data_IF_575347497320
#
_entry.id   IF_575347497320
#
_cell.length_a   1.000
_cell.length_b   1.000
_cell.length_c   1.000
_cell.angle_alpha   90.00
_cell.angle_beta   90.00
_cell.angle_gamma   90.00
#
_symmetry.space_group_name_H-M   'P 1'
#
loop_
_entity.id
_entity.type
_entity.pdbx_description
1 polymer ?
#
# COMPACT_ATOMS: atom_id res chain seq x y z
N UNK A 1 14.72 -23.36 3.29
CA UNK A 1 14.88 -22.19 2.34
C UNK A 1 14.81 -20.60 3.32
N UNK A 2 16.16 -19.41 2.63
CA UNK A 2 15.48 -18.08 3.00
C UNK A 2 14.49 -17.99 1.92
N UNK A 3 13.56 -16.98 2.62
CA UNK A 3 12.49 -15.94 1.98
C UNK A 3 13.02 -15.25 1.23
N UNK A 4 14.07 -14.24 0.92
CA UNK A 4 14.74 -13.81 -0.05
C UNK A 4 15.84 -14.40 -0.59
N UNK A 5 15.99 -14.58 -2.13
CA UNK A 5 17.11 -15.33 -2.56
C UNK A 5 18.94 -14.88 -2.83
N UNK A 6 19.51 -15.61 -2.83
CA UNK A 6 21.03 -15.06 -3.18
C UNK A 6 21.08 -13.61 -4.32
N UNK A 7 21.22 -12.77 -4.09
CA UNK A 7 21.58 -11.21 -4.37
C UNK A 7 20.19 -10.56 -4.83
N UNK A 8 19.35 -11.25 -3.99
CA UNK A 8 17.82 -10.70 -3.97
C UNK A 8 17.69 -9.19 -2.87
N UNK A 9 16.50 -8.79 -3.11
CA UNK A 9 16.27 -7.58 -2.07
C UNK A 9 15.36 -7.18 -1.55
N UNK A 10 15.22 -6.81 -0.03
CA UNK A 10 13.97 -6.91 0.80
C UNK A 10 13.92 -5.30 0.75
N UNK A 11 12.99 -4.77 0.08
CA UNK A 11 12.25 -3.55 0.28
C UNK A 11 11.07 -2.92 1.46
N UNK A 12 12.04 -1.71 1.65
CA UNK A 12 10.74 -1.55 3.36
C UNK A 12 10.01 -0.19 2.70
N UNK A 13 8.90 0.20 3.26
CA UNK A 13 8.32 1.48 2.98
C UNK A 13 7.53 1.95 4.35
N UNK A 14 7.45 0.91 5.34
CA UNK A 14 6.96 1.29 6.60
C UNK A 14 7.45 0.25 7.97
N UNK A 15 6.93 0.60 8.70
CA UNK A 15 7.35 -0.30 10.22
C UNK A 15 5.78 -0.46 11.16
N UNK A 16 4.90 -0.73 10.86
CA UNK A 16 3.83 -0.63 11.30
C UNK A 16 3.66 -1.04 12.58
N UNK A 17 4.71 -2.32 12.99
CA UNK A 17 4.35 -3.17 14.43
C UNK A 17 6.19 -2.62 15.16
N UNK A 18 6.74 -1.62 14.47
CA UNK A 18 7.66 -0.79 15.37
C UNK A 18 9.06 -0.49 14.08
N UNK A 19 10.06 0.28 14.51
CA UNK A 19 11.08 1.32 13.39
C UNK A 19 12.53 0.43 13.70
N UNK A 20 12.44 -0.30 14.99
CA UNK A 20 13.63 -0.99 15.58
C UNK A 20 14.09 -2.53 14.57
N UNK A 21 15.08 -2.33 13.65
CA UNK A 21 15.27 -3.46 12.67
C UNK A 21 16.51 -4.27 13.21
N UNK A 22 16.72 -5.54 13.17
CA UNK A 22 17.45 -6.87 13.74
C UNK A 22 17.39 -7.33 12.63
N UNK A 23 18.69 -7.87 12.06
CA UNK A 23 19.24 -8.39 10.86
C UNK A 23 20.18 -9.29 11.05
N UNK A 24 20.26 -10.41 10.75
CA UNK A 24 21.70 -11.39 10.84
C UNK A 24 22.23 -11.23 9.74
N UNK A 25 23.32 -10.58 9.87
CA UNK A 25 24.53 -9.82 8.89
C UNK A 25 24.77 -11.26 8.12
N UNK A 26 25.21 -12.55 8.52
CA UNK A 26 25.53 -13.16 7.73
C UNK A 26 24.88 -13.57 6.27
N UNK A 27 24.28 -13.87 6.79
CA UNK A 27 22.75 -13.87 5.78
C UNK A 27 22.37 -12.71 4.23
N UNK A 28 22.68 -11.62 5.33
CA UNK A 28 22.91 -9.98 4.02
C UNK A 28 24.01 -10.51 3.24
N UNK A 29 25.22 -10.08 4.39
CA UNK A 29 26.65 -10.12 3.28
C UNK A 29 26.96 -11.27 2.35
N UNK A 30 26.52 -12.61 2.89
CA UNK A 30 27.35 -14.43 2.32
C UNK A 30 26.38 -14.60 1.12
N UNK A 31 25.07 -13.72 1.09
CA UNK A 31 24.17 -14.48 -0.34
C UNK A 31 23.98 -12.97 -0.89
N UNK A 32 24.87 -11.71 -0.37
CA UNK A 32 24.81 -10.39 -1.29
C UNK A 32 23.07 -9.82 -1.30
N UNK A 33 22.46 -9.86 -0.42
CA UNK A 33 21.20 -9.29 -0.63
C UNK A 33 21.15 -8.01 -0.43
N UNK A 34 20.12 -7.33 -0.88
CA UNK A 34 20.36 -5.59 -0.92
C UNK A 34 18.97 -5.50 0.35
N UNK A 35 19.14 -4.52 1.18
CA UNK A 35 17.99 -4.18 2.19
C UNK A 35 17.77 -2.84 1.52
N UNK A 36 16.63 -2.17 1.28
CA UNK A 36 15.78 -1.03 0.33
C UNK A 36 15.21 -0.17 0.87
N UNK A 37 15.06 0.91 1.31
CA UNK A 37 14.39 2.02 2.29
C UNK A 37 13.62 2.33 0.38
N UNK A 38 12.18 2.54 0.88
CA UNK A 38 11.48 3.00 -0.72
C UNK A 38 10.83 4.12 0.40
N UNK A 39 9.99 4.76 -0.36
CA UNK A 39 8.84 6.34 0.30
C UNK A 39 8.42 7.02 -0.84
N UNK A 40 6.77 6.76 -0.77
CA UNK A 40 5.65 6.90 -2.09
C UNK A 40 6.56 6.49 -3.38
N UNK A 41 6.46 7.42 -4.13
CA UNK A 41 6.62 7.72 -5.33
C UNK A 41 6.95 8.98 -5.97
N UNK A 42 7.53 8.80 -6.92
CA UNK A 42 7.67 10.19 -7.76
C UNK A 42 6.85 10.15 -9.15
N UNK A 43 6.69 11.23 -9.95
CA UNK A 43 5.72 12.01 -10.91
C UNK A 43 5.28 10.80 -11.75
N UNK A 44 6.69 10.40 -12.48
CA UNK A 44 7.11 9.35 -13.51
C UNK A 44 6.20 7.85 -13.27
N UNK A 45 6.42 7.84 -11.77
CA UNK A 45 6.18 6.29 -10.94
C UNK A 45 4.74 6.43 -11.07
N UNK A 46 4.04 7.44 -10.34
CA UNK A 46 2.71 7.56 -10.32
C UNK A 46 2.08 7.59 -11.54
N UNK A 47 2.08 8.21 -12.38
CA UNK A 47 1.48 8.26 -13.64
C UNK A 47 1.62 6.68 -14.13
N UNK A 48 3.01 5.88 -14.06
CA UNK A 48 3.25 4.69 -14.97
C UNK A 48 2.17 3.61 -14.32
N UNK A 49 1.83 3.72 -12.71
CA UNK A 49 0.99 2.98 -11.84
C UNK A 49 -1.02 3.14 -12.32
N UNK A 50 -1.38 4.59 -12.66
CA UNK A 50 -2.05 5.32 -13.21
C UNK A 50 -2.50 4.44 -14.82
N UNK A 51 -1.94 4.40 -15.48
CA UNK A 51 -2.05 3.94 -16.98
C UNK A 51 -2.26 1.88 -16.99
N UNK A 52 -1.49 1.48 -15.59
CA UNK A 52 -1.99 0.36 -15.52
C UNK A 52 -3.22 0.39 -14.96
N UNK A 53 -3.86 0.87 -14.06
CA UNK A 53 -5.57 0.84 -13.71
C UNK A 53 -6.35 1.31 -14.59
N UNK A 54 -5.91 2.39 -15.39
CA UNK A 54 -6.30 2.85 -16.90
C UNK A 54 -6.66 2.06 -17.55
N UNK A 55 -5.14 0.64 -18.05
CA UNK A 55 -5.68 -0.14 -19.04
C UNK A 55 -5.91 -1.51 -18.69
N UNK A 56 -6.79 -1.32 -17.29
CA UNK A 56 -7.63 -2.53 -16.31
C UNK A 56 -6.13 -3.85 -15.70
N UNK A 57 -5.46 -3.47 -15.63
CA UNK A 57 -3.93 -4.29 -15.11
C UNK A 57 -3.89 -4.73 -14.15
N UNK A 58 -4.67 -3.53 -13.21
CA UNK A 58 -4.46 -3.39 -11.71
C UNK A 58 -6.17 -2.94 -11.36
N UNK A 59 -6.12 -3.58 -10.08
CA UNK A 59 -7.63 -3.24 -9.86
C UNK A 59 -7.30 -2.63 -8.26
N UNK A 60 -8.24 -0.96 -8.41
CA UNK A 60 -8.49 -0.31 -7.01
C UNK A 60 -8.51 -1.41 -6.26
N UNK A 61 -8.95 -2.11 -5.92
CA UNK A 61 -9.73 -3.11 -4.53
C UNK A 61 -10.06 -2.39 -3.78
N UNK A 62 -11.03 -1.55 -4.33
CA UNK A 62 -11.96 -0.60 -3.03
C UNK A 62 -13.31 -1.81 -2.41
N UNK A 63 -13.02 -1.81 -0.97
CA UNK A 63 -13.59 -2.42 -0.41
C UNK A 63 -14.61 -1.62 0.70
N UNK A 64 -14.29 -0.61 1.06
CA UNK A 64 -15.84 0.07 1.18
C UNK A 64 -16.11 1.71 1.13
N UNK A 65 -17.17 2.07 0.57
CA UNK A 65 -17.67 3.94 0.55
C UNK A 65 -18.04 4.05 1.56
N UNK A 66 -17.58 5.04 2.17
CA UNK A 66 -18.01 5.94 3.55
C UNK A 66 -18.93 7.48 2.85
N UNK A 67 -20.25 8.07 3.55
CA UNK A 67 -20.33 9.58 3.41
C UNK A 67 -19.28 10.41 4.11
N UNK A 68 -19.66 11.91 3.51
CA UNK A 68 -18.82 12.66 4.47
C UNK A 68 -19.08 12.80 5.41
N UNK A 69 -20.08 12.08 6.41
CA UNK A 69 -19.96 12.43 7.73
C UNK A 69 -19.71 11.16 8.31
N UNK A 70 -19.03 10.23 7.48
CA UNK A 70 -18.60 9.17 7.98
C UNK A 70 -17.32 9.05 7.97
N UNK A 71 -16.31 10.08 7.79
CA UNK A 71 -14.97 10.16 7.74
C UNK A 71 -14.35 10.06 8.63
N UNK A 72 -14.40 10.31 9.97
CA UNK A 72 -14.22 10.09 11.31
C UNK A 72 -14.37 8.80 11.43
N UNK A 73 -15.27 7.83 10.81
CA UNK A 73 -15.26 6.34 11.22
C UNK A 73 -15.04 5.57 10.33
N UNK A 74 -14.67 6.28 9.21
CA UNK A 74 -13.41 5.18 8.72
C UNK A 74 -11.86 5.07 9.01
N UNK A 75 -11.40 6.44 9.45
CA UNK A 75 -10.60 6.41 10.01
C UNK A 75 -10.27 5.84 11.37
N UNK A 76 -11.28 5.55 12.44
CA UNK A 76 -11.14 4.59 13.34
C UNK A 76 -11.08 3.54 13.41
N UNK A 77 -11.86 2.71 12.12
CA UNK A 77 -12.06 2.04 11.62
C UNK A 77 -10.49 1.05 11.15
N UNK A 78 -9.66 2.05 10.44
CA UNK A 78 -8.23 1.94 10.14
C UNK A 78 -7.28 1.64 11.55
N UNK A 79 -7.52 3.28 12.18
CA UNK A 79 -7.27 2.65 13.44
C UNK A 79 -6.37 1.39 14.62
N UNK A 80 -8.06 0.99 14.63
CA UNK A 80 -8.04 0.28 15.02
C UNK A 80 -7.99 -1.27 14.29
N UNK A 81 -7.09 -1.49 13.04
CA UNK A 81 -7.38 -2.51 12.30
C UNK A 81 -8.48 -3.10 12.27
N UNK A 82 -9.56 -2.95 12.08
CA UNK A 82 -11.15 -3.20 12.17
C UNK A 82 -11.79 -2.80 10.40
N UNK A 83 -10.79 -1.97 9.43
CA UNK A 83 -10.96 -2.37 8.25
C UNK A 83 -11.11 -3.14 7.35
N UNK A 84 -12.33 -3.45 5.97
CA UNK A 84 -11.82 -4.62 5.34
C UNK A 84 -10.49 -4.57 4.90
N UNK A 85 -10.37 -5.36 4.32
CA UNK A 85 -9.08 -5.99 2.99
C UNK A 85 -9.28 -4.69 1.99
N UNK A 86 -8.40 -4.05 1.41
CA UNK A 86 -8.41 -3.20 0.32
C UNK A 86 -8.39 -1.75 0.56
N UNK A 87 -8.92 -1.07 -0.35
CA UNK A 87 -8.92 0.33 0.05
C UNK A 87 -10.14 1.06 0.20
N UNK A 88 -10.12 1.57 1.13
CA UNK A 88 -11.62 2.60 1.46
C UNK A 88 -11.61 4.04 0.84
N UNK A 89 -12.69 4.59 0.72
CA UNK A 89 -12.98 6.08 0.18
C UNK A 89 -13.81 6.64 1.08
N UNK A 90 -14.61 8.50 0.78
CA UNK A 90 -15.23 8.31 1.33
C UNK A 90 -15.68 9.56 0.14
N UNK A 91 -17.27 9.78 -0.09
CA UNK A 91 -17.46 10.83 -0.70
C UNK A 91 -17.65 11.95 0.04
N UNK A 92 -17.29 12.79 -1.11
CA UNK A 92 -17.30 14.52 -0.87
C UNK A 92 -18.48 15.46 -1.45
N UNK A 93 -18.49 15.23 -2.53
CA UNK A 93 -19.05 16.21 -3.79
C UNK A 93 -20.14 15.23 -4.18
N UNK A 94 -19.51 14.12 -4.67
CA UNK A 94 -20.59 12.55 -5.12
C UNK A 94 -21.46 12.59 -4.11
N UNK A 95 -23.06 12.56 -4.68
CA UNK A 95 -23.91 12.18 -4.15
C UNK A 95 -24.59 10.72 -3.99
N UNK A 96 -23.84 9.77 -4.55
CA UNK A 96 -24.22 8.48 -4.19
C UNK A 96 -22.90 7.63 -4.89
N UNK A 97 -22.69 6.08 -4.25
CA UNK A 97 -22.01 5.58 -4.78
C UNK A 97 -21.70 5.26 -6.09
N UNK A 98 -20.54 4.90 -7.04
CA UNK A 98 -20.69 4.01 -7.91
C UNK A 98 -21.04 5.35 -9.47
N UNK A 99 -20.72 6.26 -8.89
CA UNK A 99 -21.27 7.49 -10.27
C UNK A 99 -19.90 8.06 -10.44
N UNK A 100 -19.84 8.65 -11.94
CA UNK A 100 -18.72 8.41 -12.50
C UNK A 100 -18.01 7.89 -13.34
N UNK A 101 -18.55 6.46 -13.56
CA UNK A 101 -18.35 5.32 -14.24
C UNK A 101 -18.18 5.88 -15.98
N UNK A 102 -16.94 5.86 -16.44
CA UNK A 102 -16.70 6.47 -17.68
C UNK A 102 -15.98 5.10 -18.33
#
# INVERSE_FOLDING_TARGET
DFVCDIGGMVVICAGTTGYNITMDLRYHWMMQKRFQGSHLANDDQASAVNELVISRKVDPCLSGTYSFDEIAHAHQLMHENKHPYGNMACLVNATEKDTGMQ
#
